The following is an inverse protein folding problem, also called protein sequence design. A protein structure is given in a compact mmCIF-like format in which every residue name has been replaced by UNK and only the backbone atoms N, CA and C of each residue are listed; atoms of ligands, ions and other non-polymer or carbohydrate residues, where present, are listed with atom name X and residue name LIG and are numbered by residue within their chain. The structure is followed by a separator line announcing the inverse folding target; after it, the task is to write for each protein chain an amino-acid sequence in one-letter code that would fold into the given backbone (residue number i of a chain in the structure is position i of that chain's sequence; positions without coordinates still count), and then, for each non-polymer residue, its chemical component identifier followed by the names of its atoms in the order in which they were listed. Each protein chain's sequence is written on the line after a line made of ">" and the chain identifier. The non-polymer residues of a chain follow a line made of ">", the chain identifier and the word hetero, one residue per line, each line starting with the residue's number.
data_IF_138586682030
#
_entry.id   IF_138586682030
#
_cell.length_a   1.000
_cell.length_b   1.000
_cell.length_c   1.000
_cell.angle_alpha   90.00
_cell.angle_beta   90.00
_cell.angle_gamma   90.00
#
_symmetry.space_group_name_H-M   'P 1'
#
loop_
_entity.id
_entity.type
_entity.pdbx_description
1 polymer ?
#
# COMPACT_ATOMS: atom_id res chain seq x y z
N UNK A 1 9.79 5.53 -13.32
CA UNK A 1 10.02 4.95 -12.06
C UNK A 1 8.56 5.15 -11.42
N UNK A 2 7.72 4.49 -10.51
CA UNK A 2 6.58 5.26 -10.11
C UNK A 2 6.48 4.98 -8.26
N UNK A 3 5.87 5.95 -8.06
CA UNK A 3 6.07 6.01 -6.18
C UNK A 3 4.43 6.03 -5.71
N UNK A 4 4.31 4.63 -4.98
CA UNK A 4 3.07 3.64 -4.86
C UNK A 4 3.18 4.27 -3.28
N UNK A 5 2.13 4.43 -2.97
CA UNK A 5 1.59 4.24 -1.11
C UNK A 5 1.32 3.17 -1.08
N UNK A 6 1.20 2.16 -0.27
CA UNK A 6 0.98 1.38 0.54
C UNK A 6 0.07 1.40 2.35
N UNK A 7 -1.38 1.56 2.49
CA UNK A 7 -1.42 1.61 4.01
C UNK A 7 -2.37 0.09 3.98
N UNK A 8 -1.69 -0.37 5.43
CA UNK A 8 -2.07 -1.60 6.15
C UNK A 8 -0.62 -2.43 5.38
N UNK A 9 0.21 -3.26 6.52
CA UNK A 9 1.45 -3.88 6.53
C UNK A 9 1.18 -5.20 6.66
N UNK A 10 0.12 -5.50 6.12
CA UNK A 10 -0.59 -7.17 6.79
C UNK A 10 -0.05 -7.89 5.33
N UNK A 11 -0.85 -8.89 5.33
CA UNK A 11 -0.45 -9.80 4.55
C UNK A 11 0.07 -9.46 2.75
N UNK A 12 -1.27 -9.04 2.47
CA UNK A 12 -1.24 -8.21 1.38
C UNK A 12 -0.54 -7.05 0.99
N UNK A 13 -0.47 -6.58 1.74
CA UNK A 13 0.09 -4.95 1.40
C UNK A 13 1.65 -5.30 1.80
N UNK A 14 2.46 -6.52 2.34
CA UNK A 14 3.46 -7.03 1.79
C UNK A 14 3.63 -7.58 0.14
N UNK A 15 2.85 -7.85 -0.13
CA UNK A 15 2.80 -8.98 -1.18
C UNK A 15 2.77 -7.96 -2.51
N UNK A 16 1.81 -6.84 -2.27
CA UNK A 16 1.55 -5.61 -3.35
C UNK A 16 3.33 -4.53 -3.23
N UNK A 17 3.46 -4.15 -2.20
CA UNK A 17 4.65 -3.58 -1.87
C UNK A 17 5.97 -4.16 -2.08
N UNK A 18 6.22 -5.61 -2.30
CA UNK A 18 7.20 -6.33 -3.12
C UNK A 18 6.73 -6.98 -4.29
N UNK A 19 5.67 -7.20 -5.42
CA UNK A 19 5.46 -6.63 -6.32
C UNK A 19 5.85 -5.38 -7.33
N UNK A 20 5.63 -3.92 -6.45
CA UNK A 20 6.21 -3.02 -7.05
C UNK A 20 7.61 -3.02 -6.63
N UNK A 21 8.18 -3.65 -5.79
CA UNK A 21 9.49 -3.43 -5.33
C UNK A 21 10.39 -3.52 -6.52
N UNK A 22 10.15 -5.42 -6.97
CA UNK A 22 10.03 -6.60 -7.95
C UNK A 22 10.94 -5.48 -9.54
N UNK A 23 9.39 -4.87 -9.29
CA UNK A 23 9.89 -4.01 -10.91
C UNK A 23 10.89 -2.88 -10.60
N UNK A 24 11.22 -2.35 -9.77
CA UNK A 24 12.21 -0.89 -9.13
C UNK A 24 11.08 -0.03 -8.89
N UNK A 25 10.23 0.02 -8.68
CA UNK A 25 9.22 0.98 -8.02
C UNK A 25 9.81 1.53 -6.68
N UNK A 26 9.19 3.13 -5.94
CA UNK A 26 9.27 2.79 -4.85
C UNK A 26 8.29 2.76 -4.28
N UNK A 27 8.10 2.24 -3.29
CA UNK A 27 7.07 2.02 -1.87
C UNK A 27 6.99 2.39 -0.90
N UNK A 28 5.95 3.46 -0.35
CA UNK A 28 5.73 3.77 0.72
C UNK A 28 5.24 3.55 1.28
N UNK A 29 4.98 2.53 2.58
CA UNK A 29 4.19 1.53 3.31
C UNK A 29 4.04 2.53 4.89
N UNK A 30 2.83 2.41 5.04
CA UNK A 30 2.24 3.08 6.29
C UNK A 30 1.26 1.90 7.13
N UNK A 31 1.60 1.83 8.36
CA UNK A 31 0.52 1.17 9.19
C UNK A 31 -0.17 1.90 10.31
N UNK A 32 -0.96 1.71 10.96
CA UNK A 32 -1.31 2.11 12.14
C UNK A 32 -0.43 1.52 13.79
N UNK A 33 -0.44 -0.18 13.34
CA UNK A 33 0.43 -0.78 14.22
C UNK A 33 2.05 -0.72 13.91
N UNK A 34 2.48 0.29 14.71
CA UNK A 34 4.25 0.26 14.36
C UNK A 34 5.00 -1.42 14.58
N UNK A 35 4.40 -2.43 15.50
CA UNK A 35 5.13 -3.98 15.06
C UNK A 35 4.89 -4.05 13.69
N UNK A 36 3.91 -4.27 13.28
CA UNK A 36 3.44 -4.28 11.08
C UNK A 36 4.50 -3.81 11.08
N UNK A 37 4.69 -2.52 10.65
CA UNK A 37 6.07 -1.45 10.32
C UNK A 37 7.37 -2.48 10.53
N UNK A 38 7.88 -2.73 11.94
CA UNK A 38 8.69 -3.58 12.25
C UNK A 38 9.41 -4.23 11.35
N UNK A 39 8.03 -4.84 11.29
CA UNK A 39 8.19 -6.45 10.38
C UNK A 39 8.30 -6.12 9.16
N UNK A 40 8.11 -4.96 8.10
CA UNK A 40 8.18 -5.02 7.43
C UNK A 40 9.23 -5.76 6.48
N UNK A 41 10.39 -5.18 6.66
CA UNK A 41 12.08 -6.12 5.87
C UNK A 41 12.00 -7.19 5.92
N UNK A 42 11.61 -7.69 7.32
CA UNK A 42 12.01 -9.39 7.38
C UNK A 42 11.04 -9.56 6.58
N UNK A 43 9.64 -9.51 6.77
CA UNK A 43 8.67 -10.35 5.73
C UNK A 43 8.95 -10.08 4.50
N UNK A 44 9.68 -9.04 3.54
CA UNK A 44 9.99 -8.84 2.11
C UNK A 44 10.89 -9.77 2.01
N UNK A 45 12.00 -9.66 2.39
CA UNK A 45 13.01 -10.43 2.48
C UNK A 45 12.41 -12.21 2.29
N UNK A 46 11.53 -12.55 3.70
CA UNK A 46 10.75 -13.97 3.40
C UNK A 46 10.08 -14.37 2.40
N UNK A 47 9.42 -13.39 2.14
CA UNK A 47 8.99 -13.09 0.13
C UNK A 47 9.61 -13.11 -0.89
N UNK A 48 10.97 -12.43 -0.98
CA UNK A 48 11.74 -12.92 -2.03
C UNK A 48 12.33 -14.43 -1.86
N UNK A 49 12.81 -14.97 -0.40
CA UNK A 49 13.19 -16.12 -0.48
C UNK A 49 12.05 -17.33 -1.14
N UNK A 50 10.98 -16.95 -0.48
CA UNK A 50 9.84 -17.83 -1.56
C UNK A 50 9.90 -18.13 -2.66
N UNK A 51 9.68 -16.49 -3.38
CA UNK A 51 9.65 -16.62 -4.81
C UNK A 51 10.83 -16.87 -5.52
N UNK A 52 11.59 -16.98 -5.28
CA UNK A 52 13.11 -17.80 -5.66
C UNK A 52 12.89 -18.90 -5.74
N UNK A 53 12.62 -19.77 -4.36
CA UNK A 53 12.60 -20.76 -4.09
C UNK A 53 11.88 -21.84 -4.77
N UNK A 54 10.27 -20.79 -5.15
CA UNK A 54 9.75 -21.11 -6.37
C UNK A 54 9.75 -21.37 -7.66
N UNK A 55 10.86 -20.61 -8.04
CA UNK A 55 11.31 -20.60 -9.63
C UNK A 55 10.67 -19.37 -9.83
N UNK A 56 9.70 -18.29 -9.37
CA UNK A 56 8.70 -17.31 -9.73
C UNK A 56 10.21 -16.16 -10.54
N UNK A 57 10.95 -15.82 -9.39
CA UNK A 57 11.84 -14.82 -9.44
C UNK A 57 13.44 -15.74 -9.96
N UNK A 58 14.39 -14.93 -10.97
CA UNK A 58 15.43 -15.39 -10.90
C UNK A 58 16.76 -14.60 -9.84
N UNK A 59 16.36 -13.99 -8.85
CA UNK A 59 17.27 -13.39 -8.21
C UNK A 59 16.56 -12.89 -6.84
N UNK A 60 16.90 -13.52 -5.82
CA UNK A 60 16.14 -13.52 -4.04
C UNK A 60 16.70 -11.98 -4.09
N UNK A 61 16.48 -10.91 -4.71
CA UNK A 61 16.07 -9.40 -4.62
C UNK A 61 15.67 -8.34 -5.60
N UNK A 62 14.52 -7.77 -4.74
CA UNK A 62 13.73 -6.47 -5.21
C UNK A 62 14.57 -5.89 -5.32
N UNK A 63 14.47 -5.07 -6.62
CA UNK A 63 15.21 -3.82 -7.39
C UNK A 63 14.93 -2.79 -6.69
N UNK A 64 13.78 -2.40 -6.61
CA UNK A 64 13.28 -0.84 -5.92
C UNK A 64 13.17 -0.78 -5.06
N UNK A 65 12.19 0.16 -3.93
CA UNK A 65 12.95 0.44 -2.70
C UNK A 65 11.20 0.64 -1.81
N UNK A 66 11.46 0.19 -0.67
CA UNK A 66 10.88 0.05 0.58
C UNK A 66 11.13 0.98 1.57
N UNK A 67 9.99 1.96 1.77
CA UNK A 67 10.06 3.49 2.83
C UNK A 67 8.46 3.41 3.82
N UNK A 68 9.38 2.64 5.00
CA UNK A 68 8.44 2.61 6.17
C UNK A 68 8.42 4.01 6.48
N UNK A 69 6.79 4.93 6.98
CA UNK A 69 6.59 5.77 7.43
C UNK A 69 6.00 5.83 8.80
N UNK A 70 6.00 6.03 9.97
CA UNK A 70 5.36 6.28 11.18
C UNK A 70 3.95 7.28 10.97
N UNK A 71 4.03 8.00 9.84
CA UNK A 71 2.73 9.10 9.66
C UNK A 71 2.11 8.68 8.56
N UNK A 72 0.97 8.51 8.45
CA UNK A 72 0.20 8.73 7.07
C UNK A 72 0.24 9.50 6.05
N UNK A 73 0.58 10.92 6.79
CA UNK A 73 1.14 11.92 5.41
C UNK A 73 1.94 11.70 4.81
N UNK A 74 2.89 11.54 5.45
CA UNK A 74 4.50 10.87 4.65
C UNK A 74 4.56 10.44 3.65
N UNK A 75 3.80 9.21 4.59
CA UNK A 75 3.53 7.82 3.27
C UNK A 75 3.12 8.38 1.98
N UNK A 76 1.83 9.24 2.26
CA UNK A 76 1.05 9.46 0.88
C UNK A 76 1.44 10.89 -0.26
N UNK A 77 2.23 11.28 0.53
CA UNK A 77 2.99 12.66 -0.08
C UNK A 77 3.64 11.51 -0.94
N UNK A 78 3.52 12.93 -2.41
CA UNK A 78 4.40 12.96 -3.47
C UNK A 78 4.20 11.32 -4.26
N UNK A 79 3.28 10.63 -4.18
CA UNK A 79 2.84 9.36 -4.81
C UNK A 79 1.78 9.49 -6.17
N UNK A 80 1.89 8.88 -7.08
CA UNK A 80 1.17 8.71 -8.25
C UNK A 80 -0.29 7.54 -7.78
N UNK A 81 0.08 6.84 -6.75
CA UNK A 81 -0.93 5.55 -6.69
C UNK A 81 -1.02 5.55 -4.69
N UNK A 82 -2.40 5.53 -4.50
CA UNK A 82 -1.97 4.64 -3.07
C UNK A 82 -3.08 3.23 -3.21
N UNK A 83 -2.38 2.28 -2.78
CA UNK A 83 -3.04 1.09 -2.32
C UNK A 83 -3.80 0.68 -0.59
N UNK A 84 -4.98 1.24 -0.56
CA UNK A 84 -5.09 0.54 0.82
C UNK A 84 -6.04 -0.43 1.12
N UNK A 85 -4.95 -1.10 1.80
CA UNK A 85 -4.60 -3.16 2.56
C UNK A 85 -5.47 -2.83 3.66
N UNK A 86 -5.96 -2.11 4.59
CA UNK A 86 -6.45 -2.38 5.98
C UNK A 86 -7.27 -3.26 6.14
N UNK A 87 -7.58 -3.68 7.35
CA UNK A 87 -9.19 -4.47 7.73
C UNK A 87 -10.43 -4.61 7.08
N UNK A 88 -11.24 -5.08 6.62
CA UNK A 88 -12.15 -5.50 5.73
C UNK A 88 -13.67 -4.73 6.85
N UNK A 89 -13.77 -3.31 7.52
CA UNK A 89 -14.28 -2.31 7.79
C UNK A 89 -15.04 -1.23 7.44
N UNK A 90 -16.14 -1.46 6.99
CA UNK A 90 -16.19 -0.23 5.84
C UNK A 90 -16.35 1.37 6.51
N UNK A 91 -16.31 1.49 7.88
CA UNK A 91 -16.08 2.92 8.89
C UNK A 91 -14.69 3.05 8.44
N UNK A 92 -14.06 1.93 8.73
CA UNK A 92 -12.83 2.70 9.31
C UNK A 92 -11.89 2.79 7.49
N UNK A 93 -12.38 1.87 6.69
CA UNK A 93 -11.72 2.11 5.19
C UNK A 93 -12.25 3.46 4.89
N UNK A 94 -13.19 4.28 4.95
CA UNK A 94 -14.05 5.32 4.83
C UNK A 94 -12.97 6.78 5.60
N UNK A 95 -13.09 6.16 6.51
CA UNK A 95 -11.87 7.27 7.29
C UNK A 95 -10.80 6.91 7.09
N UNK A 96 -10.18 5.73 6.28
CA UNK A 96 -8.80 6.40 5.49
C UNK A 96 -8.58 7.25 4.46
N UNK A 97 -9.83 6.73 3.47
CA UNK A 97 -9.83 7.17 1.81
C UNK A 97 -10.33 8.34 2.41
N UNK A 98 -11.02 9.23 3.21
CA UNK A 98 -11.31 10.67 3.42
C UNK A 98 -9.73 11.28 3.79
N UNK A 99 -9.01 10.91 4.54
CA UNK A 99 -8.16 11.28 5.38
C UNK A 99 -7.05 11.84 4.24
N UNK A 100 -6.92 9.96 3.44
CA UNK A 100 -5.76 10.61 2.42
C UNK A 100 -6.59 11.10 1.17
N UNK A 101 -7.75 11.49 1.06
CA UNK A 101 -8.65 12.41 0.04
C UNK A 101 -8.14 13.84 0.45
N UNK A 102 -7.68 14.23 1.58
CA UNK A 102 -7.50 15.33 2.05
C UNK A 102 -5.81 15.98 1.67
N UNK A 103 -5.27 15.01 1.84
CA UNK A 103 -4.01 15.03 1.79
C UNK A 103 -2.87 14.73 0.15
N UNK A 104 -3.47 14.18 -0.43
CA UNK A 104 -3.09 13.98 -1.46
C UNK A 104 -3.56 14.72 -2.92
N UNK A 105 -2.82 15.34 -3.70
CA UNK A 105 -3.34 15.76 -5.36
C UNK A 105 -4.55 15.32 -5.99
N UNK A 106 -5.53 15.91 -6.62
CA UNK A 106 -6.79 15.43 -7.12
C UNK A 106 -6.38 14.30 -8.11
N UNK A 107 -4.76 14.10 -9.13
CA UNK A 107 -4.29 13.34 -10.25
C UNK A 107 -4.01 11.71 -8.97
N UNK A 108 -3.98 12.01 -7.94
CA UNK A 108 -3.96 10.71 -7.35
C UNK A 108 -4.67 9.32 -7.26
N UNK A 109 -4.16 8.28 -7.95
CA UNK A 109 -5.52 7.13 -7.96
C UNK A 109 -5.04 6.69 -6.88
N UNK A 110 -6.46 6.54 -6.09
CA UNK A 110 -6.94 5.70 -5.03
C UNK A 110 -7.37 4.68 -5.10
N UNK A 111 -6.67 3.28 -4.54
CA UNK A 111 -7.26 1.92 -4.71
C UNK A 111 -7.32 1.21 -3.65
N UNK A 112 -8.58 0.01 -3.44
CA UNK A 112 -8.46 -0.62 -2.25
C UNK A 112 -8.86 -2.01 -2.42
N UNK A 113 -7.87 -2.67 -1.84
CA UNK A 113 -8.13 -3.88 -1.74
C UNK A 113 -8.85 -5.03 -0.87
N UNK A 114 -10.27 -4.20 -1.38
CA UNK A 114 -11.19 -4.83 -0.92
C UNK A 114 -11.93 -6.07 -1.71
N UNK A 115 -12.44 -6.41 -0.39
CA UNK A 115 -13.22 -7.98 -1.55
C UNK A 115 -14.29 -8.23 -0.91
N UNK A 116 -15.05 -7.94 -0.13
CA UNK A 116 -16.34 -7.91 0.53
C UNK A 116 -17.56 -6.28 0.47
N UNK A 117 -16.34 -5.20 0.28
CA UNK A 117 -17.51 -4.35 0.65
C UNK A 117 -17.67 -3.44 -1.17
N UNK A 118 -18.45 -2.86 -0.95
CA UNK A 118 -18.99 -1.48 -2.09
C UNK A 118 -17.85 -0.98 -2.44
N UNK A 119 -17.26 -0.71 -2.99
CA UNK A 119 -16.18 0.44 -4.08
C UNK A 119 -16.84 1.99 -3.41
N UNK A 120 -18.20 1.50 -3.97
CA UNK A 120 -18.60 3.45 -4.02
C UNK A 120 -19.37 3.73 -2.53
N UNK A 121 -19.68 2.91 -1.46
CA UNK A 121 -19.57 3.12 -0.01
C UNK A 121 -18.06 3.37 0.04
N UNK A 122 -17.78 3.02 -0.12
CA UNK A 122 -16.03 3.20 0.82
C UNK A 122 -15.50 4.82 0.08
N UNK A 123 -15.94 4.89 -1.11
CA UNK A 123 -16.12 6.35 -1.56
C UNK A 123 -16.72 7.20 -1.14
N UNK A 124 -17.03 6.89 -0.27
CA UNK A 124 -18.73 7.71 -0.54
C UNK A 124 -18.59 9.75 -0.37
N UNK A 125 -17.72 9.34 0.87
CA UNK A 125 -17.49 10.80 1.51
C UNK A 125 -16.23 11.61 0.86
N UNK A 126 -15.82 10.91 -0.77
CA UNK A 126 -15.05 11.95 -1.15
C UNK A 126 -15.68 12.86 -2.23
N UNK A 127 -14.99 13.79 -2.40
CA UNK A 127 -15.37 14.98 -2.96
C UNK A 127 -15.38 15.33 -4.27
N UNK A 128 -14.13 14.71 -4.84
CA UNK A 128 -13.30 14.48 -6.26
C UNK A 128 -13.59 13.18 -6.92
N UNK A 129 -14.48 12.67 -6.96
CA UNK A 129 -14.53 11.31 -7.29
C UNK A 129 -14.73 11.29 -8.78
N UNK A 130 -13.84 11.06 -9.52
CA UNK A 130 -14.17 10.57 -10.93
C UNK A 130 -14.66 9.63 -10.97
N UNK A 131 -15.86 9.22 -11.73
CA UNK A 131 -17.19 8.27 -12.22
C UNK A 131 -16.76 7.13 -13.03
#
# INVERSE_FOLDING_TARGET
>A
MVRIAVIGCGVMGIKIAGNFSYFGHIVKMYDADLKQLDSVCERIHADEDELYRDGLIEVPKFVGQILCFSRLEDAVKDVEFVFECIIENLEIKQAIFDKVAQVVSPDVILCSNTMRLDLNKICENIQHKEV
#
